data_IF_084662233136
#
_entry.id   IF_084662233136
#
_cell.length_a   1.000
_cell.length_b   1.000
_cell.length_c   1.000
_cell.angle_alpha   90.00
_cell.angle_beta   90.00
_cell.angle_gamma   90.00
#
_symmetry.space_group_name_H-M   'P 1'
#
loop_
_entity.id
_entity.type
_entity.pdbx_description
1 polymer ?
#
# COMPACT_ATOMS: atom_id res chain seq x y z
N UNK A 1 13.40 -59.25 -25.91
CA UNK A 1 13.85 -58.05 -26.50
C UNK A 1 12.54 -57.43 -25.85
N UNK A 2 12.93 -56.65 -25.27
CA UNK A 2 12.04 -55.69 -24.52
C UNK A 2 11.35 -54.11 -25.32
N UNK A 3 10.33 -54.04 -26.19
CA UNK A 3 10.33 -52.86 -26.49
C UNK A 3 10.01 -51.84 -26.20
N UNK A 4 10.79 -50.85 -26.69
CA UNK A 4 10.20 -49.18 -26.05
C UNK A 4 9.05 -49.16 -26.67
N UNK A 5 7.52 -48.37 -25.58
CA UNK A 5 6.57 -47.95 -26.27
C UNK A 5 6.87 -46.42 -25.98
N UNK A 6 7.04 -45.82 -27.02
CA UNK A 6 7.22 -44.53 -26.95
C UNK A 6 5.98 -44.10 -27.15
N UNK A 7 5.29 -44.16 -26.27
CA UNK A 7 4.07 -43.11 -25.84
C UNK A 7 3.99 -41.60 -26.42
N UNK A 8 3.07 -41.52 -27.33
CA UNK A 8 3.50 -39.93 -27.98
C UNK A 8 2.58 -38.84 -26.90
N UNK A 9 2.93 -38.66 -25.93
CA UNK A 9 2.73 -37.35 -24.68
C UNK A 9 3.59 -36.17 -24.03
N UNK A 10 4.76 -35.23 -24.97
CA UNK A 10 5.01 -34.62 -24.35
C UNK A 10 5.41 -34.32 -22.79
N UNK A 11 4.17 -34.57 -22.24
CA UNK A 11 3.26 -34.47 -20.75
C UNK A 11 4.31 -35.38 -20.23
N UNK A 12 4.63 -36.66 -20.22
CA UNK A 12 5.41 -37.46 -19.43
C UNK A 12 7.18 -37.15 -19.75
N UNK A 13 7.41 -36.97 -20.44
CA UNK A 13 8.85 -36.25 -20.62
C UNK A 13 8.95 -35.13 -19.52
N UNK A 14 8.45 -34.12 -19.40
CA UNK A 14 8.51 -33.36 -18.80
C UNK A 14 8.25 -33.29 -17.45
N UNK A 15 7.00 -34.27 -16.85
CA UNK A 15 6.63 -34.27 -15.29
C UNK A 15 7.93 -35.65 -15.09
N UNK A 16 8.43 -36.11 -15.77
CA UNK A 16 9.67 -36.75 -15.52
C UNK A 16 10.90 -36.52 -14.86
N UNK A 17 11.00 -35.39 -15.99
CA UNK A 17 12.46 -34.43 -15.77
C UNK A 17 12.27 -33.34 -14.55
N UNK A 18 10.98 -33.04 -14.34
CA UNK A 18 10.28 -32.12 -13.22
C UNK A 18 10.32 -33.62 -12.11
N UNK A 19 10.35 -34.09 -11.51
CA UNK A 19 10.05 -35.32 -10.89
C UNK A 19 11.89 -35.83 -10.46
N UNK A 20 13.09 -35.66 -11.14
CA UNK A 20 14.36 -35.81 -11.42
C UNK A 20 15.03 -34.21 -11.19
N UNK A 21 14.05 -33.82 -11.25
CA UNK A 21 14.89 -31.98 -10.85
C UNK A 21 14.97 -32.03 -9.12
N UNK A 22 13.13 -32.08 -9.01
CA UNK A 22 12.94 -32.28 -7.41
C UNK A 22 13.54 -33.19 -7.00
N UNK A 23 14.28 -34.50 -6.85
CA UNK A 23 14.91 -34.99 -6.58
C UNK A 23 16.66 -34.52 -6.24
N UNK A 24 17.01 -34.26 -7.37
CA UNK A 24 18.44 -33.08 -7.10
C UNK A 24 18.22 -32.23 -6.22
N UNK A 25 17.37 -31.47 -6.76
CA UNK A 25 17.39 -30.37 -5.02
C UNK A 25 17.00 -30.18 -3.72
N UNK A 26 16.72 -32.48 -3.34
CA UNK A 26 16.93 -32.46 -1.92
C UNK A 26 15.85 -31.64 -1.46
N UNK A 27 15.30 -30.72 -1.48
CA UNK A 27 14.49 -29.61 -1.23
C UNK A 27 12.73 -29.22 -1.92
N UNK A 28 12.00 -28.89 -1.01
CA UNK A 28 10.82 -28.03 -1.71
C UNK A 28 11.66 -27.04 -1.50
N UNK A 29 11.80 -26.20 -2.64
CA UNK A 29 12.57 -24.90 -2.81
C UNK A 29 11.60 -24.11 -3.99
N UNK A 30 10.38 -23.39 -2.51
CA UNK A 30 9.41 -22.73 -3.00
C UNK A 30 8.98 -21.79 -2.15
N UNK A 31 8.29 -22.41 -1.01
CA UNK A 31 7.51 -21.63 -0.10
C UNK A 31 7.97 -20.38 0.36
N UNK A 32 9.09 -21.71 1.79
CA UNK A 32 9.45 -20.83 2.82
C UNK A 32 10.47 -20.30 2.24
N UNK A 33 11.48 -20.36 1.22
CA UNK A 33 12.37 -19.15 0.40
C UNK A 33 11.43 -17.67 -0.25
N UNK A 34 10.67 -18.11 -0.59
CA UNK A 34 9.28 -16.83 -0.64
C UNK A 34 8.74 -16.25 0.24
N UNK A 35 8.24 -16.79 1.32
CA UNK A 35 7.48 -16.28 2.64
C UNK A 35 8.87 -15.80 3.32
N UNK A 36 10.16 -15.74 3.57
CA UNK A 36 11.17 -15.62 4.21
C UNK A 36 11.79 -14.41 3.04
N UNK A 37 11.50 -13.75 2.23
CA UNK A 37 12.17 -12.99 1.47
C UNK A 37 10.74 -11.76 1.81
N UNK A 38 9.61 -12.16 1.56
CA UNK A 38 8.64 -11.24 2.25
C UNK A 38 8.39 -11.33 3.25
N UNK A 39 8.59 -11.58 4.25
CA UNK A 39 8.87 -11.36 5.39
C UNK A 39 10.07 -10.56 5.61
N UNK A 40 11.04 -10.60 5.47
CA UNK A 40 12.23 -9.49 4.69
C UNK A 40 12.59 -8.31 4.79
N UNK A 41 11.54 -8.73 3.51
CA UNK A 41 10.98 -7.04 2.73
C UNK A 41 10.18 -6.80 3.78
N UNK A 42 8.98 -7.19 4.34
CA UNK A 42 8.12 -6.49 5.41
C UNK A 42 9.20 -5.43 6.31
N UNK A 43 9.88 -6.70 7.11
CA UNK A 43 10.79 -5.93 8.07
C UNK A 43 11.57 -5.10 7.91
N UNK A 44 11.99 -4.66 6.28
CA UNK A 44 12.88 -3.42 6.16
C UNK A 44 11.73 -2.53 6.05
N UNK A 45 10.38 -2.23 5.29
CA UNK A 45 9.42 -1.62 5.02
C UNK A 45 9.27 -0.84 6.24
N UNK A 46 8.89 -1.77 7.55
CA UNK A 46 8.65 -1.56 8.82
C UNK A 46 9.95 -0.55 9.34
N UNK A 47 11.15 -1.16 9.31
CA UNK A 47 12.40 -0.80 10.11
C UNK A 47 12.74 1.08 8.91
N UNK A 48 11.86 0.99 7.83
CA UNK A 48 12.23 2.35 6.66
C UNK A 48 11.34 3.71 7.74
N UNK A 49 9.96 2.21 8.34
CA UNK A 49 8.75 3.66 8.47
C UNK A 49 9.32 4.07 9.89
N UNK A 50 9.71 3.03 10.85
CA UNK A 50 10.20 3.31 12.09
C UNK A 50 11.24 4.41 12.00
N UNK A 51 12.14 4.34 11.17
CA UNK A 51 13.43 5.52 11.31
C UNK A 51 12.62 6.67 10.81
N UNK A 52 11.46 6.91 9.67
CA UNK A 52 11.36 8.65 9.06
C UNK A 52 10.53 9.02 9.84
N UNK A 53 9.86 7.93 10.99
CA UNK A 53 9.02 8.44 12.04
C UNK A 53 10.07 8.97 13.44
N UNK A 54 11.24 8.21 13.84
CA UNK A 54 12.16 8.57 14.30
C UNK A 54 12.80 9.82 14.23
N UNK A 55 12.82 9.94 12.67
CA UNK A 55 13.67 11.23 12.48
C UNK A 55 12.73 12.34 12.50
N UNK A 56 11.42 12.40 12.43
CA UNK A 56 10.22 13.35 12.40
C UNK A 56 10.46 13.31 14.01
N UNK A 57 10.21 12.47 15.07
CA UNK A 57 10.08 13.18 16.40
C UNK A 57 11.18 13.86 16.48
N UNK A 58 12.41 13.81 16.17
CA UNK A 58 13.85 14.49 16.42
C UNK A 58 13.91 15.80 15.47
N UNK A 59 12.72 15.98 14.71
CA UNK A 59 13.16 17.75 13.98
C UNK A 59 11.92 18.38 14.13
N UNK A 60 10.55 17.78 14.65
CA UNK A 60 9.04 18.02 14.64
C UNK A 60 9.52 19.13 15.92
N UNK A 61 8.72 20.14 15.76
CA UNK A 61 8.60 21.44 16.71
C UNK A 61 7.44 21.04 17.68
N UNK A 62 6.76 20.09 17.02
CA UNK A 62 5.33 19.45 17.61
C UNK A 62 5.68 18.16 17.92
N UNK A 63 5.54 17.66 19.55
CA UNK A 63 5.52 16.12 19.55
C UNK A 63 4.85 15.60 19.59
N UNK A 64 4.07 14.70 18.58
CA UNK A 64 2.52 13.95 18.60
C UNK A 64 2.12 14.49 16.90
N UNK A 65 2.38 14.90 16.15
CA UNK A 65 1.99 15.64 14.51
C UNK A 65 2.73 13.59 14.02
N UNK A 66 1.36 13.45 12.99
CA UNK A 66 1.38 12.34 12.34
C UNK A 66 2.55 12.90 11.00
N UNK A 67 3.24 12.32 10.78
CA UNK A 67 4.19 12.60 9.72
C UNK A 67 3.22 12.92 8.09
N UNK A 68 3.23 14.05 7.75
CA UNK A 68 3.09 14.46 6.66
C UNK A 68 3.09 13.66 5.64
N UNK A 69 4.33 12.69 5.06
CA UNK A 69 4.17 11.69 4.28
C UNK A 69 3.35 10.27 4.12
N UNK A 70 2.49 9.95 5.77
CA UNK A 70 1.35 9.00 5.34
C UNK A 70 -0.22 9.90 5.62
N UNK A 71 0.07 10.95 5.67
CA UNK A 71 -1.56 11.36 5.67
C UNK A 71 -1.96 12.52 4.41
N UNK A 72 -0.44 13.19 3.87
CA UNK A 72 -0.58 13.69 2.45
C UNK A 72 -1.32 13.27 0.99
N UNK A 73 -1.78 13.54 0.79
CA UNK A 73 -2.41 13.08 -1.08
C UNK A 73 -2.21 14.07 -2.18
N UNK A 74 -2.03 13.64 -3.15
CA UNK A 74 -1.58 14.45 -3.98
C UNK A 74 -2.60 13.98 -5.44
N UNK A 75 -3.65 14.86 -5.54
CA UNK A 75 -4.73 14.46 -6.48
C UNK A 75 -4.79 15.30 -7.43
N UNK A 76 -4.17 14.40 -9.12
CA UNK A 76 -4.03 14.88 -9.71
C UNK A 76 -5.88 15.13 -10.96
N UNK A 77 -5.83 15.82 -11.30
CA UNK A 77 -7.12 16.25 -12.20
C UNK A 77 -6.23 16.60 -13.69
N UNK A 78 -7.49 16.38 -14.58
CA UNK A 78 -6.77 17.04 -15.98
C UNK A 78 -6.06 18.03 -15.83
N UNK A 79 -6.53 19.18 -15.17
CA UNK A 79 -5.87 20.45 -15.62
C UNK A 79 -4.91 21.09 -14.28
N UNK A 80 -5.18 20.28 -12.87
CA UNK A 80 -4.13 20.65 -12.02
C UNK A 80 -3.81 19.49 -11.02
N UNK A 81 -3.26 19.54 -10.10
CA UNK A 81 -2.82 18.69 -8.57
C UNK A 81 -3.23 19.42 -7.63
N UNK A 82 -4.35 18.89 -6.81
CA UNK A 82 -4.15 18.96 -5.39
C UNK A 82 -3.56 18.27 -4.10
N UNK A 83 -3.42 19.20 -3.14
CA UNK A 83 -2.94 18.36 -1.80
C UNK A 83 -3.91 18.07 -0.87
N UNK A 84 -3.92 17.02 -0.38
CA UNK A 84 -4.90 17.21 0.54
C UNK A 84 -4.27 16.30 1.75
N UNK A 85 -4.96 16.93 3.13
CA UNK A 85 -4.59 15.70 3.86
C UNK A 85 -5.71 15.52 4.67
N UNK A 86 -5.55 14.29 4.72
CA UNK A 86 -6.62 12.81 5.54
C UNK A 86 -6.68 12.89 7.15
N UNK A 87 -5.82 13.16 7.61
CA UNK A 87 -6.21 13.38 9.28
C UNK A 87 -6.52 14.90 9.38
N UNK A 88 -5.92 15.59 9.12
CA UNK A 88 -6.73 16.93 9.09
C UNK A 88 -7.69 17.60 8.48
N UNK A 89 -8.31 16.71 7.43
CA UNK A 89 -9.27 17.37 6.52
C UNK A 89 -9.05 18.14 6.33
N UNK A 90 -7.87 18.68 5.39
CA UNK A 90 -7.15 19.75 4.79
C UNK A 90 -7.26 19.65 3.37
N UNK A 91 -7.61 20.81 2.41
CA UNK A 91 -7.22 20.77 1.04
C UNK A 91 -6.48 22.10 0.37
N UNK A 92 -6.02 22.09 -0.07
CA UNK A 92 -5.42 23.45 -0.80
C UNK A 92 -6.13 24.12 -2.25
N UNK A 93 -7.62 23.42 -2.92
CA UNK A 93 -8.23 23.42 -3.50
C UNK A 93 -9.35 24.67 -2.76
N UNK A 94 -9.50 25.75 -4.24
CA UNK A 94 -10.02 27.21 -3.95
C UNK A 94 -11.44 26.66 -2.84
N UNK A 95 -12.40 25.82 -3.53
CA UNK A 95 -13.68 25.70 -2.58
C UNK A 95 -13.21 25.62 -1.07
N UNK A 96 -12.02 24.80 -0.60
CA UNK A 96 -12.02 24.43 0.51
C UNK A 96 -11.34 25.80 1.31
N UNK A 97 -10.57 26.92 0.90
CA UNK A 97 -9.92 27.71 1.44
C UNK A 97 -10.34 28.63 1.46
N UNK A 98 -12.06 28.82 0.61
CA UNK A 98 -13.14 29.67 1.18
C UNK A 98 -13.82 29.76 1.91
N UNK A 99 -14.39 28.32 1.99
CA UNK A 99 -15.54 28.01 3.27
C UNK A 99 -15.14 27.12 4.37
N UNK A 100 -13.85 26.31 4.03
CA UNK A 100 -13.53 25.79 5.04
C UNK A 100 -14.24 24.21 4.75
N UNK A 101 -15.02 23.26 4.04
CA UNK A 101 -16.11 22.61 4.11
C UNK A 101 -15.37 21.56 3.42
N UNK A 102 -15.75 20.16 3.41
CA UNK A 102 -15.14 19.30 2.91
C UNK A 102 -15.90 19.39 1.12
N UNK A 103 -14.64 19.64 0.62
CA UNK A 103 -14.40 19.80 -0.90
C UNK A 103 -14.51 18.12 -1.40
N UNK A 104 -14.81 18.39 -2.97
CA UNK A 104 -15.06 17.41 -3.72
C UNK A 104 -14.24 16.39 -3.51
N UNK A 105 -12.88 16.39 -3.29
CA UNK A 105 -11.10 16.01 -3.56
C UNK A 105 -11.21 15.35 -1.85
N UNK A 106 -11.93 15.95 -0.87
CA UNK A 106 -11.98 14.96 0.54
C UNK A 106 -12.57 14.31 0.45
N UNK A 107 -13.77 14.42 0.24
CA UNK A 107 -15.08 13.21 -0.48
C UNK A 107 -14.54 12.56 -1.17
N UNK A 108 -14.14 12.23 -1.97
CA UNK A 108 -12.84 11.31 -3.12
C UNK A 108 -12.18 10.93 -2.13
N UNK A 109 -11.56 11.03 -1.44
CA UNK A 109 -10.50 10.37 -0.24
C UNK A 109 -11.30 9.92 0.49
N UNK A 110 -12.05 10.19 1.08
CA UNK A 110 -12.79 9.90 2.33
C UNK A 110 -13.71 8.18 1.93
N UNK A 111 -14.09 8.79 0.60
CA UNK A 111 -15.29 7.49 -0.19
C UNK A 111 -13.89 6.47 -0.82
N UNK A 112 -13.12 7.08 -1.54
CA UNK A 112 -12.39 6.12 -2.07
C UNK A 112 -10.95 5.61 -1.30
N UNK A 113 -10.55 6.03 -0.59
CA UNK A 113 -9.34 5.49 -0.04
C UNK A 113 -9.95 4.85 1.43
N UNK A 114 -11.05 5.97 1.90
CA UNK A 114 -10.78 5.27 3.53
C UNK A 114 -11.82 4.37 3.52
N UNK A 115 -13.42 4.38 2.36
CA UNK A 115 -14.25 3.77 2.00
C UNK A 115 -15.31 3.92 3.55
N UNK A 116 -15.15 5.41 3.84
CA UNK A 116 -16.06 5.49 4.79
C UNK A 116 -17.51 5.75 4.37
N UNK A 117 -18.60 4.97 4.90
CA UNK A 117 -20.13 5.56 4.14
C UNK A 117 -20.35 6.79 4.53
N UNK A 118 -20.08 7.59 5.97
CA UNK A 118 -20.30 8.74 6.10
C UNK A 118 -19.47 9.47 6.69
N UNK A 119 -19.17 10.62 6.29
CA UNK A 119 -17.88 11.89 6.24
C UNK A 119 -17.65 12.24 7.84
N UNK A 120 -16.81 11.57 9.01
CA UNK A 120 -16.17 11.57 10.08
C UNK A 120 -16.37 13.33 10.95
N UNK A 121 -16.96 13.48 11.27
CA UNK A 121 -17.41 14.68 12.42
C UNK A 121 -15.83 15.89 12.16
N UNK A 122 -15.00 15.16 12.17
CA UNK A 122 -13.67 15.74 11.90
C UNK A 122 -13.44 16.49 11.10
N UNK A 123 -14.22 16.62 9.97
CA UNK A 123 -14.15 16.91 8.62
C UNK A 123 -14.99 18.28 8.35
N UNK A 124 -15.53 18.71 9.58
CA UNK A 124 -16.23 19.93 9.43
C UNK A 124 -15.35 20.24 10.65
N UNK A 125 -14.80 21.56 10.82
CA UNK A 125 -13.73 22.93 11.56
C UNK A 125 -15.17 23.30 12.76
N UNK A 126 -14.76 23.68 13.84
CA UNK A 126 -15.33 23.89 14.66
C UNK A 126 -16.78 24.75 14.28
N UNK A 127 -15.58 26.30 13.98
CA UNK A 127 -16.83 26.97 13.45
C UNK A 127 -18.16 26.64 12.99
N UNK A 128 -18.44 25.50 12.62
CA UNK A 128 -19.81 25.27 11.73
C UNK A 128 -20.57 24.11 12.44
N UNK A 129 -19.67 24.56 13.92
CA UNK A 129 -20.51 23.53 14.86
C UNK A 129 -21.82 24.34 14.83
N UNK A 130 -22.76 23.64 15.23
CA UNK A 130 -23.92 24.85 15.61
C UNK A 130 -24.66 23.89 16.72
#
# INVERSE_FOLDING_TARGET
>A
GKYFSAGNTTTNKIESNWNQVKLLLGKRPRLDATISGLLAHQGTIGRQVLATMRKHVSTSRHPGAIPDFLTRWELSTRRNTYVCNDYEWTCRCLFYCSHHLPCQHLMFIADRVHRFEYLPESTVPQRWDM
#
